data_IF_233210835386
#
_entry.id   IF_233210835386
#
_cell.length_a   1.000
_cell.length_b   1.000
_cell.length_c   1.000
_cell.angle_alpha   90.00
_cell.angle_beta   90.00
_cell.angle_gamma   90.00
#
_symmetry.space_group_name_H-M   'P 1'
#
loop_
_entity.id
_entity.type
_entity.pdbx_description
1 polymer ?
#
# COMPACT_ATOMS: atom_id res chain seq x y z
N UNK A 1 12.51 17.39 -16.79
CA UNK A 1 11.17 16.65 -15.92
C UNK A 1 12.04 15.69 -14.93
N UNK A 2 11.46 16.60 -14.11
CA UNK A 2 11.65 15.14 -12.56
C UNK A 2 10.91 14.07 -12.64
N UNK A 3 10.98 13.12 -12.75
CA UNK A 3 10.22 12.07 -12.82
C UNK A 3 9.88 11.46 -11.51
N UNK A 4 8.65 12.10 -10.67
CA UNK A 4 8.04 11.90 -9.63
C UNK A 4 7.56 10.39 -9.12
N UNK A 5 7.71 9.29 -10.22
CA UNK A 5 7.31 8.09 -9.98
C UNK A 5 8.68 7.32 -10.73
N UNK A 6 9.42 6.31 -10.10
CA UNK A 6 10.24 5.14 -10.29
C UNK A 6 9.87 4.15 -10.32
N UNK A 7 9.85 3.42 -11.14
CA UNK A 7 10.53 1.61 -10.97
C UNK A 7 11.67 1.18 -10.58
N UNK A 8 12.05 0.57 -9.82
CA UNK A 8 13.69 0.03 -9.39
C UNK A 8 13.41 -1.40 -9.09
N UNK A 9 14.02 -2.39 -10.13
CA UNK A 9 14.38 -3.61 -9.96
C UNK A 9 14.39 -4.57 -8.77
N UNK A 10 14.98 -3.74 -7.88
CA UNK A 10 14.82 -4.39 -6.72
C UNK A 10 15.46 -3.15 -5.61
N UNK A 11 14.88 -3.59 -4.10
CA UNK A 11 14.70 -2.50 -3.24
C UNK A 11 16.13 -1.66 -2.90
N UNK A 12 17.28 -2.36 -4.01
CA UNK A 12 18.65 -1.76 -3.39
C UNK A 12 18.60 -0.84 -4.14
N UNK A 13 18.44 -1.21 -5.28
CA UNK A 13 18.12 0.23 -6.08
C UNK A 13 17.45 1.53 -5.71
N UNK A 14 16.06 1.31 -5.26
CA UNK A 14 16.04 2.13 -4.54
C UNK A 14 16.12 2.64 -3.06
N UNK A 15 16.89 1.67 -2.15
CA UNK A 15 17.37 2.77 -1.30
C UNK A 15 18.91 3.55 -1.26
N UNK A 16 19.39 3.01 -2.98
CA UNK A 16 20.77 3.99 -3.15
C UNK A 16 20.20 5.05 -4.02
N UNK A 17 18.68 5.15 -3.97
CA UNK A 17 18.07 6.39 -4.58
C UNK A 17 17.49 7.40 -3.73
N UNK A 18 17.52 6.99 -2.08
CA UNK A 18 17.58 8.05 -1.49
C UNK A 18 18.67 8.67 -0.91
N UNK A 19 20.00 8.24 -1.36
CA UNK A 19 21.31 8.92 -1.48
C UNK A 19 21.65 10.21 -2.31
N UNK A 20 20.67 9.77 -3.19
CA UNK A 20 20.97 10.91 -4.26
C UNK A 20 20.23 12.30 -4.85
N UNK A 21 21.17 12.97 -5.57
CA UNK A 21 20.46 14.55 -5.34
C UNK A 21 19.44 14.07 -6.50
N UNK A 22 17.89 13.92 -5.73
CA UNK A 22 16.76 13.48 -6.30
C UNK A 22 15.95 14.38 -5.72
N UNK A 23 14.77 14.73 -6.90
CA UNK A 23 13.88 15.47 -5.90
C UNK A 23 12.94 15.22 -4.32
N UNK A 24 13.03 16.66 -3.87
CA UNK A 24 12.45 15.90 -2.58
C UNK A 24 11.06 15.05 -2.17
N UNK A 25 10.44 14.80 -3.50
CA UNK A 25 9.34 13.57 -3.47
C UNK A 25 9.07 13.08 -4.27
N UNK A 26 9.16 11.84 -3.83
CA UNK A 26 9.03 10.96 -5.23
C UNK A 26 7.90 9.78 -4.79
N UNK A 27 7.87 9.01 -5.79
CA UNK A 27 6.94 7.59 -5.38
C UNK A 27 7.90 6.13 -6.18
N UNK A 28 8.17 5.47 -5.50
CA UNK A 28 9.09 4.00 -5.82
C UNK A 28 8.04 3.03 -5.92
N UNK A 29 7.91 2.37 -6.75
CA UNK A 29 7.79 0.78 -6.98
C UNK A 29 8.81 -0.14 -6.89
N UNK A 30 9.04 -1.38 -6.17
CA UNK A 30 9.92 -2.23 -6.33
C UNK A 30 9.26 -3.50 -5.66
N UNK A 31 9.65 -4.42 -6.81
CA UNK A 31 9.68 -5.44 -5.72
C UNK A 31 10.58 -6.02 -4.40
N UNK A 32 9.64 -6.55 -3.79
CA UNK A 32 10.58 -6.92 -2.10
C UNK A 32 11.38 -8.51 -2.70
N UNK A 33 12.23 -8.66 -1.80
CA UNK A 33 13.46 -9.62 -2.14
C UNK A 33 13.46 -10.64 -1.68
N UNK A 34 13.76 -11.82 -1.62
CA UNK A 34 13.92 -13.28 -1.01
C UNK A 34 14.73 -13.22 -0.05
N UNK A 35 14.63 -13.17 1.20
CA UNK A 35 15.90 -13.50 1.91
C UNK A 35 16.98 -14.36 1.91
N UNK A 36 16.72 -15.84 2.20
CA UNK A 36 17.89 -16.19 1.69
C UNK A 36 18.47 -17.01 0.47
N UNK A 37 17.92 -16.04 -0.72
CA UNK A 37 18.55 -16.13 -2.36
C UNK A 37 18.98 -14.38 -2.56
N UNK A 38 18.53 -13.21 -2.17
CA UNK A 38 18.45 -12.17 -2.29
C UNK A 38 18.26 -11.67 -3.84
N UNK A 39 17.16 -12.56 -4.16
CA UNK A 39 16.89 -12.34 -5.44
C UNK A 39 15.15 -11.67 -5.61
N UNK A 40 15.02 -10.69 -5.88
CA UNK A 40 13.77 -9.90 -6.07
C UNK A 40 12.40 -11.22 -6.05
N UNK A 41 11.50 -10.96 -5.34
CA UNK A 41 10.31 -11.53 -5.45
C UNK A 41 9.57 -11.30 -6.64
N UNK A 42 8.36 -11.56 -7.09
CA UNK A 42 7.18 -11.28 -7.60
C UNK A 42 6.05 -10.16 -6.93
N UNK A 43 6.30 -9.81 -5.46
CA UNK A 43 5.61 -9.10 -5.16
C UNK A 43 5.84 -7.65 -4.65
N UNK A 44 4.99 -6.32 -5.14
CA UNK A 44 5.71 -5.25 -5.21
C UNK A 44 4.74 -5.06 -4.56
N UNK A 45 5.82 -3.61 -3.65
CA UNK A 45 5.16 -3.15 -2.79
C UNK A 45 5.12 -1.21 -3.42
N UNK A 46 4.73 -0.10 -2.85
CA UNK A 46 5.05 0.91 -3.11
C UNK A 46 5.24 1.85 -2.21
N UNK A 47 6.20 2.49 -2.22
CA UNK A 47 6.68 3.62 -1.20
C UNK A 47 6.50 5.18 -1.99
N UNK A 48 6.01 6.01 -1.08
CA UNK A 48 6.13 7.22 -0.72
C UNK A 48 7.25 8.01 -0.18
N UNK A 49 8.17 8.58 -0.67
CA UNK A 49 9.16 8.91 -0.03
C UNK A 49 8.99 11.08 0.49
N UNK A 50 9.77 11.04 1.55
CA UNK A 50 10.07 12.94 1.48
C UNK A 50 11.44 12.89 2.00
N UNK A 51 12.07 13.56 1.07
CA UNK A 51 13.47 13.79 1.90
C UNK A 51 13.66 15.11 1.70
N UNK A 52 14.29 15.29 3.03
CA UNK A 52 14.79 16.32 3.59
C UNK A 52 16.23 17.03 3.68
N UNK A 53 16.42 18.22 3.33
CA UNK A 53 17.94 18.57 3.88
C UNK A 53 18.64 18.38 5.26
N UNK A 54 19.48 17.25 5.23
CA UNK A 54 20.22 17.49 6.81
C UNK A 54 19.50 16.45 7.69
N UNK A 55 18.24 15.96 7.19
CA UNK A 55 17.56 15.14 8.03
C UNK A 55 17.21 13.60 7.49
N UNK A 56 17.02 12.53 8.20
CA UNK A 56 16.78 11.17 7.37
C UNK A 56 15.55 11.10 6.57
N UNK A 57 15.12 10.35 5.88
CA UNK A 57 14.41 10.09 4.70
C UNK A 57 13.03 9.75 5.87
N UNK A 58 11.79 10.43 5.08
CA UNK A 58 10.94 9.62 5.61
C UNK A 58 9.92 8.57 4.99
N UNK A 59 9.70 7.58 5.08
CA UNK A 59 9.23 6.54 3.80
C UNK A 59 7.65 6.21 4.44
N UNK A 60 6.78 6.15 3.44
CA UNK A 60 5.49 5.49 3.62
C UNK A 60 5.30 4.05 2.67
N UNK A 61 5.71 2.98 3.26
CA UNK A 61 5.40 2.02 2.41
C UNK A 61 3.80 1.73 2.19
N UNK A 62 3.30 1.06 1.22
CA UNK A 62 1.99 0.35 1.10
C UNK A 62 1.83 -0.74 0.38
N UNK A 63 1.56 -1.60 1.55
CA UNK A 63 1.47 -2.90 1.35
C UNK A 63 -0.75 -3.18 0.53
N UNK A 64 -0.33 -3.37 -0.84
CA UNK A 64 -1.86 -3.98 -1.14
C UNK A 64 -2.63 -5.09 -0.71
N UNK A 65 -2.14 -5.74 -0.50
CA UNK A 65 -2.10 -7.58 0.29
C UNK A 65 -1.87 -7.13 1.99
N UNK A 66 -0.96 -8.23 2.01
CA UNK A 66 -1.53 -8.23 3.60
C UNK A 66 0.65 -7.95 4.17
N UNK A 67 0.99 -7.62 5.23
CA UNK A 67 2.39 -7.45 6.10
C UNK A 67 2.55 -9.40 6.25
N UNK A 68 1.92 -10.33 6.62
CA UNK A 68 2.46 -11.25 7.33
C UNK A 68 2.26 -12.26 6.03
N UNK A 69 1.61 -12.71 5.06
CA UNK A 69 1.39 -13.49 4.40
C UNK A 69 1.28 -14.60 4.69
N UNK A 70 0.93 -15.87 3.70
CA UNK A 70 1.12 -17.47 3.67
C UNK A 70 2.89 -17.56 4.31
N UNK A 71 2.78 -18.63 5.51
CA UNK A 71 4.25 -18.78 6.42
C UNK A 71 4.97 -17.69 6.19
N UNK A 72 4.21 -16.37 6.85
CA UNK A 72 5.50 -15.56 7.01
C UNK A 72 6.05 -15.11 6.05
N UNK A 73 5.61 -15.24 4.80
CA UNK A 73 7.16 -14.89 3.63
C UNK A 73 6.82 -13.67 3.34
N UNK A 74 5.62 -12.70 3.75
CA UNK A 74 5.47 -11.21 3.14
C UNK A 74 6.09 -10.75 4.17
N UNK A 75 6.17 -11.46 6.07
CA UNK A 75 6.69 -10.73 7.06
C UNK A 75 8.48 -10.46 6.77
N UNK A 76 9.17 -11.62 6.87
CA UNK A 76 10.09 -11.60 6.34
C UNK A 76 11.08 -11.05 5.03
N UNK A 77 10.25 -10.69 4.28
CA UNK A 77 10.67 -10.02 2.93
C UNK A 77 10.42 -8.30 3.39
N UNK A 78 9.28 -7.73 3.99
CA UNK A 78 9.56 -6.64 4.52
C UNK A 78 10.58 -6.45 5.30
N UNK A 79 10.86 -7.34 6.73
CA UNK A 79 12.00 -7.06 7.15
C UNK A 79 13.37 -7.20 6.52
N UNK A 80 13.53 -7.59 5.38
CA UNK A 80 15.01 -7.59 4.60
C UNK A 80 14.88 -6.04 4.12
N UNK A 81 13.83 -5.74 3.88
CA UNK A 81 13.54 -4.22 3.66
C UNK A 81 14.03 -3.31 4.59
N UNK A 82 13.90 -3.34 5.58
CA UNK A 82 13.74 -2.38 6.66
C UNK A 82 15.28 -2.79 6.97
N UNK A 83 15.46 -3.81 7.30
CA UNK A 83 17.12 -4.10 7.96
C UNK A 83 17.95 -3.52 6.73
N UNK A 84 17.74 -3.81 5.31
CA UNK A 84 18.38 -2.89 4.44
C UNK A 84 18.77 -1.48 4.55
N UNK A 85 17.06 -0.82 4.84
CA UNK A 85 17.29 0.50 5.02
C UNK A 85 18.09 1.18 6.15
N UNK A 86 17.78 0.75 7.43
CA UNK A 86 18.33 0.83 8.65
C UNK A 86 20.03 0.78 8.15
N UNK A 87 20.78 -0.16 7.51
CA UNK A 87 22.01 -0.18 7.34
C UNK A 87 22.17 0.75 6.36
N UNK A 88 21.33 1.51 5.59
CA UNK A 88 21.97 2.34 4.68
C UNK A 88 21.31 3.63 5.62
N UNK A 89 21.49 3.80 7.21
CA UNK A 89 21.15 5.01 7.97
C UNK A 89 19.87 5.77 8.33
N UNK A 90 18.80 5.09 7.35
CA UNK A 90 17.22 5.37 7.52
C UNK A 90 17.14 5.07 8.89
N UNK A 91 15.82 6.09 9.87
CA UNK A 91 15.56 5.65 10.66
C UNK A 91 14.24 5.32 11.01
N UNK A 92 14.31 3.92 11.39
CA UNK A 92 13.08 3.37 11.22
C UNK A 92 11.90 3.53 11.93
N UNK A 93 12.28 4.35 12.85
CA UNK A 93 10.81 5.10 13.61
C UNK A 93 11.08 6.37 12.37
N UNK A 94 11.17 6.98 11.27
CA UNK A 94 10.53 7.69 10.39
C UNK A 94 10.02 6.54 9.28
N UNK A 95 9.99 5.20 9.21
CA UNK A 95 9.49 4.84 8.30
C UNK A 95 8.08 4.01 8.68
N UNK A 96 6.61 3.88 7.93
CA UNK A 96 5.78 3.09 7.80
C UNK A 96 5.57 2.11 7.16
N UNK A 97 4.61 1.11 7.22
CA UNK A 97 4.07 0.09 6.49
C UNK A 97 2.81 -0.03 6.94
N UNK A 98 1.84 0.69 5.37
CA UNK A 98 0.48 0.57 5.83
C UNK A 98 0.00 -0.89 5.01
N UNK A 99 -1.11 -1.40 5.74
CA UNK A 99 -1.44 -2.53 5.03
C UNK A 99 -2.99 -2.18 4.78
N UNK A 100 -3.34 -2.13 3.73
CA UNK A 100 -4.93 -2.18 2.88
C UNK A 100 -5.12 -3.04 2.99
N UNK A 101 -4.88 -4.00 2.85
CA UNK A 101 -5.77 -5.68 2.37
C UNK A 101 -6.61 -5.85 1.62
N UNK A 102 -6.52 -4.43 0.31
CA UNK A 102 -7.36 -4.45 -1.02
C UNK A 102 -7.25 -5.17 -1.86
N UNK A 103 -5.77 -5.86 -1.98
CA UNK A 103 -5.50 -6.64 -2.74
C UNK A 103 -6.44 -7.88 -2.15
N UNK A 104 -6.50 -9.23 -3.01
CA UNK A 104 -6.78 -10.90 -2.38
C UNK A 104 -6.06 -11.66 -3.53
N UNK A 105 -5.90 -11.42 -4.66
CA UNK A 105 -5.24 -12.37 -5.65
C UNK A 105 -3.50 -11.59 -5.28
N UNK A 106 -2.74 -12.94 -5.54
CA UNK A 106 -1.31 -12.57 -5.92
C UNK A 106 -1.07 -11.96 -7.14
N UNK A 107 -2.05 -12.20 -7.74
CA UNK A 107 -1.25 -11.52 -9.04
C UNK A 107 -1.33 -9.96 -9.40
N UNK A 108 -1.70 -9.07 -8.95
CA UNK A 108 -2.26 -7.23 -9.30
C UNK A 108 -1.46 -6.87 -8.50
N UNK A 109 -0.50 -7.34 -7.94
CA UNK A 109 0.18 -6.28 -7.02
C UNK A 109 1.13 -5.07 -7.96
N UNK A 110 1.42 -4.98 -8.85
CA UNK A 110 1.78 -4.06 -9.49
C UNK A 110 1.03 -3.17 -10.18
N UNK A 111 0.01 -3.60 -10.26
CA UNK A 111 -1.34 -2.37 -10.58
C UNK A 111 -1.74 -1.81 -9.42
N UNK A 112 -2.08 -2.54 -8.20
CA UNK A 112 -1.93 -1.86 -7.20
C UNK A 112 -1.12 -0.89 -6.63
N UNK A 113 -0.08 -1.11 -6.58
CA UNK A 113 0.91 -0.14 -6.67
C UNK A 113 1.08 0.96 -7.53
N UNK A 114 0.67 0.81 -8.78
CA UNK A 114 0.87 1.55 -9.63
C UNK A 114 -0.29 2.59 -9.39
N UNK A 115 -1.52 2.19 -9.27
CA UNK A 115 -2.71 2.75 -8.65
C UNK A 115 -2.47 3.41 -7.23
N UNK A 116 -1.56 2.95 -6.44
CA UNK A 116 -1.41 3.84 -5.41
C UNK A 116 -0.24 4.56 -5.38
N UNK A 117 0.58 4.60 -5.78
CA UNK A 117 1.66 5.96 -6.54
C UNK A 117 0.90 7.14 -7.11
N UNK A 118 0.21 6.86 -7.76
CA UNK A 118 -0.81 7.47 -8.27
C UNK A 118 -1.99 8.47 -7.36
N UNK A 119 -2.36 7.75 -6.44
CA UNK A 119 -3.19 8.14 -5.31
C UNK A 119 -2.44 9.14 -4.58
N UNK A 120 -1.13 8.60 -3.77
CA UNK A 120 -0.56 9.05 -3.38
C UNK A 120 -0.21 10.42 -3.49
N UNK A 121 0.18 10.88 -5.22
CA UNK A 121 0.40 11.90 -5.66
C UNK A 121 -1.03 12.92 -5.46
N UNK A 122 -1.82 12.22 -5.82
CA UNK A 122 -3.31 13.11 -5.73
C UNK A 122 -4.01 13.15 -4.58
N UNK A 123 -3.27 12.92 -3.43
CA UNK A 123 -3.41 13.46 -2.00
C UNK A 123 -2.27 13.49 -1.11
N UNK A 124 -1.58 14.31 -2.10
CA UNK A 124 -0.10 14.42 -1.74
C UNK A 124 0.36 15.46 -0.01
N UNK A 125 -1.19 16.45 0.24
CA UNK A 125 -1.13 16.79 1.31
C UNK A 125 -1.56 15.75 2.74
N UNK A 126 -1.97 14.73 2.13
CA UNK A 126 -2.74 13.80 3.21
C UNK A 126 -0.86 12.57 3.66
N UNK A 127 -0.33 12.37 2.54
CA UNK A 127 0.93 12.14 2.51
C UNK A 127 1.72 13.06 3.45
N UNK A 128 2.40 13.95 3.28
CA UNK A 128 2.46 14.89 3.58
C UNK A 128 2.41 15.74 5.27
N UNK A 129 1.36 15.43 5.88
CA UNK A 129 0.82 15.26 6.56
C UNK A 129 1.56 14.05 7.62
N UNK A 130 1.22 12.32 6.92
CA UNK A 130 1.61 11.54 7.27
C UNK A 130 3.32 11.87 7.52
N UNK A 131 4.39 12.03 6.41
CA UNK A 131 5.44 12.44 6.63
C UNK A 131 6.06 13.09 7.64
N UNK A 132 5.23 14.21 7.84
CA UNK A 132 5.73 15.20 9.26
C UNK A 132 5.11 14.45 10.49
N UNK A 133 4.00 13.55 10.64
CA UNK A 133 4.35 12.85 11.67
C UNK A 133 5.60 11.86 11.73
N UNK A 134 6.01 11.10 11.04
CA UNK A 134 7.39 10.35 10.85
C UNK A 134 8.51 11.22 10.66
N UNK A 135 8.72 12.25 10.52
CA UNK A 135 9.41 12.78 10.92
C UNK A 135 10.12 13.37 12.23
N UNK A 136 8.67 13.31 13.08
CA UNK A 136 9.02 12.90 14.66
C UNK A 136 8.84 11.99 15.26
N UNK A 137 9.10 10.72 14.94
CA UNK A 137 8.87 9.40 15.04
C UNK A 137 7.51 9.13 15.54
N UNK A 138 6.17 9.74 14.92
CA UNK A 138 4.77 9.51 15.21
C UNK A 138 4.07 9.04 13.98
N UNK A 139 3.13 8.20 13.71
CA UNK A 139 2.60 7.91 12.90
C UNK A 139 1.37 8.50 12.91
N UNK A 140 0.62 8.14 14.02
CA UNK A 140 -1.16 8.65 14.60
C UNK A 140 -0.50 8.93 16.10
N UNK A 141 -1.36 9.33 16.76
CA UNK A 141 -1.35 9.60 18.21
C UNK A 141 -1.00 8.17 18.69
N UNK A 142 -0.46 7.95 20.01
CA UNK A 142 -0.13 6.24 20.78
C UNK A 142 -1.02 5.49 20.57
N UNK A 143 -2.21 6.05 21.23
CA UNK A 143 -4.01 5.25 21.52
C UNK A 143 -3.97 4.59 19.99
N UNK A 144 -4.55 5.49 18.82
CA UNK A 144 -5.19 4.80 17.52
C UNK A 144 -3.87 4.37 16.88
N UNK A 145 -2.76 4.73 16.83
CA UNK A 145 -1.75 3.92 16.58
C UNK A 145 -1.76 2.05 16.82
N UNK A 146 -1.82 2.14 18.33
CA UNK A 146 -1.87 0.57 19.04
C UNK A 146 -3.28 0.18 17.93
N UNK A 147 -4.52 0.99 17.91
CA UNK A 147 -5.87 0.18 17.45
C UNK A 147 -5.65 -0.05 16.24
N UNK A 148 -4.90 0.91 15.03
CA UNK A 148 -4.80 0.58 13.95
C UNK A 148 -3.72 -0.58 13.17
N UNK A 149 -2.70 -0.72 14.64
CA UNK A 149 -2.11 -1.62 13.98
C UNK A 149 -2.36 -2.99 14.97
N UNK A 150 -3.54 -3.32 15.54
CA UNK A 150 -3.69 -4.87 15.70
C UNK A 150 -5.08 -5.11 14.93
N UNK A 151 -5.48 -4.09 13.73
CA UNK A 151 -6.57 -4.47 12.96
C UNK A 151 -5.31 -5.08 11.26
N UNK A 152 -4.48 -4.85 11.47
CA UNK A 152 -3.44 -5.32 10.39
C UNK A 152 -3.22 -7.24 10.89
N UNK A 153 -2.57 -7.67 9.93
CA UNK A 153 -2.16 -8.91 9.63
C UNK A 153 -1.17 -9.15 10.65
N UNK A 154 0.14 -8.10 10.56
CA UNK A 154 0.98 -8.10 11.36
C UNK A 154 0.67 -7.71 13.22
N UNK A 155 -0.06 -7.09 13.36
CA UNK A 155 -0.89 -6.79 14.72
C UNK A 155 -1.51 -8.13 15.42
N UNK A 156 -2.54 -8.75 14.61
CA UNK A 156 -2.85 -10.03 15.24
C UNK A 156 -1.86 -11.14 15.19
N UNK A 157 -0.68 -11.04 14.65
CA UNK A 157 0.46 -11.94 14.78
C UNK A 157 1.38 -11.58 15.99
N UNK A 158 1.66 -10.56 16.00
CA UNK A 158 1.74 -9.90 17.93
C UNK A 158 1.00 -10.08 18.63
N UNK A 159 0.02 -10.19 18.45
CA UNK A 159 -0.87 -10.35 19.52
C UNK A 159 -0.80 -12.03 19.74
N UNK A 160 -0.72 -12.81 19.38
CA UNK A 160 -0.43 -14.55 19.17
C UNK A 160 0.93 -14.77 19.34
N UNK A 161 1.70 -14.17 19.27
CA UNK A 161 2.90 -14.69 19.32
C UNK A 161 3.91 -13.87 20.66
N UNK A 162 3.26 -12.80 20.90
CA UNK A 162 3.19 -12.23 21.83
C UNK A 162 4.70 -11.26 22.09
N UNK A 163 5.42 -10.84 20.95
CA UNK A 163 6.59 -10.72 20.19
C UNK A 163 6.61 -9.56 19.15
N UNK A 164 7.91 -8.32 19.12
CA UNK A 164 7.30 -7.48 17.88
C UNK A 164 8.25 -9.03 16.74
N UNK A 165 7.43 -8.21 15.80
CA UNK A 165 7.69 -9.07 14.32
C UNK A 165 8.17 -8.08 13.09
N UNK A 166 7.45 -6.69 13.62
CA UNK A 166 8.10 -5.91 12.24
C UNK A 166 9.82 -5.06 12.75
N UNK A 167 10.88 -5.18 12.39
CA UNK A 167 11.72 -4.70 12.47
C UNK A 167 11.66 -2.93 13.24
N UNK A 168 12.57 -3.25 14.30
CA UNK A 168 12.92 -1.85 14.99
C UNK A 168 11.86 -1.34 14.89
N UNK A 169 11.69 0.30 15.09
CA UNK A 169 10.76 1.12 15.39
C UNK A 169 9.93 1.39 14.30
N UNK A 170 9.79 0.80 13.69
CA UNK A 170 8.70 0.85 12.23
C UNK A 170 7.29 0.81 12.48
N UNK A 171 6.71 1.52 12.22
CA UNK A 171 5.32 2.20 12.32
C UNK A 171 4.50 1.04 11.66
N UNK A 172 3.58 0.68 12.10
CA UNK A 172 1.96 -0.21 11.04
C UNK A 172 0.68 -0.14 11.47
N UNK A 173 0.28 0.30 10.38
CA UNK A 173 -1.02 0.71 10.32
C UNK A 173 -2.20 0.02 9.16
N UNK A 174 -3.43 -0.33 10.06
CA UNK A 174 -4.55 -0.50 8.65
C UNK A 174 -4.85 0.80 8.06
N UNK A 175 -4.61 0.69 6.41
CA UNK A 175 -5.07 1.47 5.53
C UNK A 175 -6.13 2.65 5.88
N UNK A 176 -7.29 1.84 5.94
CA UNK A 176 -8.47 2.81 6.48
C UNK A 176 -8.54 3.75 7.40
N UNK A 177 -7.72 3.66 8.54
CA UNK A 177 -7.24 4.85 9.46
C UNK A 177 -6.53 5.72 9.15
N UNK A 178 -6.21 5.47 8.08
CA UNK A 178 -4.55 6.48 7.77
C UNK A 178 -4.74 7.26 6.48
N UNK A 179 -5.56 6.22 5.28
CA UNK A 179 -5.06 6.38 3.79
C UNK A 179 -6.89 6.82 3.53
N UNK A 180 -7.17 7.86 2.13
CA UNK A 180 -7.93 7.80 1.46
C UNK A 180 -8.69 6.80 1.16
N UNK A 181 -10.20 7.22 1.05
CA UNK A 181 -11.21 6.00 0.20
C UNK A 181 -10.35 5.92 -1.19
N UNK A 182 -9.95 6.61 -1.77
CA UNK A 182 -9.17 6.38 -2.67
C UNK A 182 -8.39 5.12 -3.37
N UNK A 183 -7.65 4.40 -1.95
CA UNK A 183 -6.97 3.51 -1.91
C UNK A 183 -7.67 1.93 -1.63
N UNK A 184 -9.05 2.21 -2.02
CA UNK A 184 -9.91 1.10 -1.50
C UNK A 184 -11.00 0.64 -2.92
N UNK A 185 -10.73 1.67 -3.89
CA UNK A 185 -12.19 1.75 -5.14
C UNK A 185 -11.64 0.64 -5.81
N UNK A 186 -10.44 0.35 -6.05
CA UNK A 186 -10.20 -1.36 -6.50
C UNK A 186 -10.00 -2.34 -5.62
N UNK A 187 -10.73 -2.24 -4.52
CA UNK A 187 -10.44 -3.51 -3.66
C UNK A 187 -11.69 -4.70 -3.97
N UNK A 188 -11.28 -5.97 -4.33
CA UNK A 188 -11.64 -7.00 -4.68
C UNK A 188 -13.05 -7.60 -3.37
N UNK A 189 -13.04 -7.33 -2.39
CA UNK A 189 -13.78 -8.10 -1.27
C UNK A 189 -15.05 -7.03 -1.32
N UNK A 190 -16.55 -7.56 -1.87
CA UNK A 190 -17.53 -6.81 -1.00
C UNK A 190 -18.01 -6.54 0.21
N UNK A 191 -17.53 -7.44 1.15
CA UNK A 191 -17.58 -7.65 1.95
C UNK A 191 -16.51 -6.31 3.10
N UNK A 192 -15.36 -6.55 2.59
CA UNK A 192 -14.52 -5.39 2.70
C UNK A 192 -15.38 -4.24 2.52
N UNK A 193 -16.04 -3.55 1.07
CA UNK A 193 -16.34 -2.30 0.98
C UNK A 193 -17.71 -2.05 1.72
N UNK A 194 -18.25 -2.96 2.32
CA UNK A 194 -19.56 -2.96 3.24
C UNK A 194 -18.69 -2.48 4.42
N UNK A 195 -18.09 -3.19 5.58
CA UNK A 195 -17.34 -2.87 6.56
C UNK A 195 -16.78 -1.69 6.86
N UNK A 196 -16.13 -0.90 5.74
CA UNK A 196 -15.31 0.22 5.60
C UNK A 196 -16.56 1.09 5.07
N UNK A 197 -17.48 1.35 4.66
CA UNK A 197 -18.62 2.27 4.52
C UNK A 197 -19.78 2.37 5.95
N UNK A 198 -19.43 1.03 6.56
CA UNK A 198 -20.02 1.17 8.49
C UNK A 198 -19.27 1.64 9.19
N UNK A 199 -18.20 2.40 8.94
CA UNK A 199 -16.82 2.80 9.75
C UNK A 199 -18.12 3.72 10.44
N UNK A 200 -17.61 3.85 12.24
CA UNK A 200 -18.05 4.90 12.72
C UNK A 200 -17.68 6.64 12.06
N UNK A 201 -16.54 6.76 11.66
CA UNK A 201 -15.76 7.92 11.39
C UNK A 201 -16.08 8.29 9.87
N UNK A 202 -16.67 7.90 8.90
CA UNK A 202 -17.42 7.76 7.57
C UNK A 202 -16.41 8.33 6.53
N UNK A 203 -15.25 8.17 6.82
CA UNK A 203 -14.58 8.90 6.17
C UNK A 203 -14.34 7.43 4.85
N UNK A 204 -14.64 6.45 4.59
CA UNK A 204 -14.58 5.65 3.73
C UNK A 204 -16.27 5.50 2.73
N UNK A 205 -17.25 6.35 3.30
CA UNK A 205 -18.56 6.75 3.32
C UNK A 205 -18.91 7.34 1.84
N UNK A 206 -18.09 8.08 1.70
CA UNK A 206 -18.19 9.62 0.52
C UNK A 206 -18.12 8.92 -0.72
N UNK A 207 -18.50 9.34 -1.73
CA UNK A 207 -18.22 9.75 -3.25
C UNK A 207 -17.19 9.00 -3.50
N UNK A 208 -16.73 8.28 -4.60
CA UNK A 208 -15.46 7.52 -5.20
C UNK A 208 -15.15 8.00 -6.65
N UNK A 209 -16.53 8.41 -7.40
CA UNK A 209 -16.18 8.50 -8.94
C UNK A 209 -15.46 10.55 -8.70
N UNK A 210 -15.41 10.68 -9.53
CA UNK A 210 -15.14 12.38 -10.08
C UNK A 210 -16.27 13.34 -9.96
N UNK A 211 -16.25 14.41 -9.49
CA UNK A 211 -17.42 15.01 -9.77
C UNK A 211 -17.51 15.08 -10.89
N UNK A 212 -17.02 15.36 -11.74
CA UNK A 212 -17.81 15.64 -12.81
C UNK A 212 -18.70 14.37 -13.49
N UNK A 213 -19.31 13.14 -13.08
CA UNK A 213 -20.56 12.22 -12.99
C UNK A 213 -21.16 12.74 -12.98
N UNK A 214 -22.74 12.59 -13.50
CA UNK A 214 -23.95 13.05 -13.13
C UNK A 214 -24.58 12.20 -12.10
N UNK A 215 -23.86 10.85 -11.96
CA UNK A 215 -24.23 10.10 -10.73
C UNK A 215 -23.50 10.25 -10.10
N UNK A 216 -22.94 10.63 -8.48
CA UNK A 216 -22.25 9.73 -7.34
C UNK A 216 -22.58 8.34 -7.49
N UNK A 217 -20.88 7.74 -7.25
CA UNK A 217 -21.04 6.29 -6.76
C UNK A 217 -19.88 6.06 -5.33
N UNK A 218 -20.43 5.31 -4.67
CA UNK A 218 -19.93 5.39 -3.57
C UNK A 218 -18.99 3.93 -3.27
N UNK A 219 -17.97 3.20 -2.07
CA UNK A 219 -17.33 1.93 -2.62
C UNK A 219 -17.94 0.68 -3.23
N UNK A 220 -19.55 0.65 -2.02
CA UNK A 220 -20.30 -0.50 -2.38
C UNK A 220 -21.11 -0.19 -3.62
N UNK A 221 -21.38 0.67 -4.46
CA UNK A 221 -21.93 0.74 -5.53
C UNK A 221 -21.02 0.10 -6.35
N UNK A 222 -19.54 0.80 -6.64
CA UNK A 222 -18.26 0.32 -7.19
C UNK A 222 -18.31 -0.94 -7.31
N UNK A 223 -17.42 -1.57 -6.20
CA UNK A 223 -17.17 -3.00 -6.05
C UNK A 223 -18.43 -3.80 -6.82
N UNK A 224 -19.91 -2.98 -6.56
CA UNK A 224 -21.08 -4.11 -7.95
C UNK A 224 -21.19 -3.65 -8.87
N UNK A 225 -20.66 -2.64 -9.84
CA UNK A 225 -20.66 -1.70 -10.76
C UNK A 225 -19.32 -3.07 -11.49
N UNK A 226 -18.12 -3.58 -10.80
CA UNK A 226 -16.85 -4.43 -11.36
C UNK A 226 -17.09 -5.53 -11.20
N UNK A 227 -18.50 -6.34 -10.42
CA UNK A 227 -18.29 -7.92 -9.52
C UNK A 227 -18.56 -8.31 -11.08
N UNK A 228 -17.72 -9.36 -11.25
CA UNK A 228 -17.74 -10.92 -11.87
C UNK A 228 -17.33 -11.84 -11.32
N UNK A 229 -17.79 -12.99 -11.77
CA UNK A 229 -17.73 -14.53 -11.18
C UNK A 229 -16.19 -14.77 -11.54
N UNK A 230 -15.82 -15.99 -10.55
CA UNK A 230 -14.44 -16.65 -10.65
C UNK A 230 -14.36 -17.84 -12.16
N UNK A 231 -13.63 -17.65 -12.50
CA UNK A 231 -13.71 -19.28 -13.64
C UNK A 231 -12.91 -19.70 -12.91
N UNK A 232 -11.99 -19.66 -12.28
CA UNK A 232 -11.69 -20.69 -11.51
C UNK A 232 -11.34 -19.98 -9.81
N UNK A 233 -11.02 -20.87 -8.61
CA UNK A 233 -10.84 -21.07 -7.17
C UNK A 233 -9.35 -20.64 -7.20
N UNK A 234 -9.24 -19.11 -7.49
CA UNK A 234 -7.77 -18.58 -7.20
C UNK A 234 -7.46 -18.12 -5.27
N UNK A 235 -8.56 -18.22 -4.84
CA UNK A 235 -8.51 -18.25 -3.49
C UNK A 235 -8.31 -19.64 -2.92
N UNK A 236 -7.08 -20.21 -2.98
CA UNK A 236 -7.32 -21.32 -1.81
C UNK A 236 -7.70 -21.44 -0.45
N UNK A 237 -7.85 -20.38 0.14
CA UNK A 237 -8.23 -20.15 1.53
C UNK A 237 -9.48 -20.21 1.43
N UNK A 238 -10.24 -19.81 0.67
CA UNK A 238 -11.83 -19.91 0.64
C UNK A 238 -12.61 -19.74 -0.72
N UNK A 239 -13.32 -21.86 -0.68
CA UNK A 239 -13.54 -21.61 -1.97
C UNK A 239 -14.83 -22.09 -2.34
N UNK A 240 -15.59 -20.66 -1.36
CA UNK A 240 -17.24 -20.66 -1.14
C UNK A 240 -17.04 -18.91 -2.40
N UNK A 241 -16.34 -18.08 -2.47
CA UNK A 241 -16.52 -16.47 -3.10
C UNK A 241 -16.45 -16.74 -4.18
N UNK A 242 -17.14 -17.46 -5.21
CA UNK A 242 -17.72 -16.91 -6.39
C UNK A 242 -17.55 -15.96 -7.41
N UNK A 243 -17.29 -14.87 -6.53
CA UNK A 243 -17.47 -13.47 -7.06
C UNK A 243 -16.28 -12.13 -6.60
N UNK A 244 -15.99 -11.76 -6.73
CA UNK A 244 -15.17 -10.57 -6.52
C UNK A 244 -15.05 -9.06 -7.32
N UNK A 245 -15.09 -7.98 -7.44
CA UNK A 245 -14.79 -6.85 -8.27
C UNK A 245 -13.46 -6.93 -8.87
N UNK A 246 -13.47 -6.84 -10.25
CA UNK A 246 -12.41 -6.92 -11.20
C UNK A 246 -11.80 -5.14 -11.50
N UNK A 247 -12.27 -4.46 -10.86
CA UNK A 247 -12.45 -2.81 -10.84
C UNK A 247 -10.47 -2.79 -10.94
N UNK A 248 -9.79 -3.57 -10.39
CA UNK A 248 -8.35 -3.87 -10.78
C UNK A 248 -7.86 -3.86 -12.32
N UNK A 249 -8.33 -5.24 -12.98
CA UNK A 249 -8.36 -5.16 -14.17
C UNK A 249 -8.93 -4.08 -15.24
N UNK A 250 -9.92 -3.36 -14.97
CA UNK A 250 -10.07 -1.85 -15.50
C UNK A 250 -9.45 -0.99 -15.38
N UNK A 251 -8.46 -0.55 -14.36
CA UNK A 251 -7.35 0.10 -14.14
C UNK A 251 -6.47 -0.97 -14.96
N UNK A 252 -5.90 -2.00 -14.93
CA UNK A 252 -5.10 -2.36 -15.89
C UNK A 252 -5.02 -2.11 -17.53
N UNK A 253 -6.42 -2.13 -17.79
CA UNK A 253 -6.74 -1.99 -19.06
C UNK A 253 -6.57 -0.27 -19.64
N UNK A 254 -6.99 0.61 -18.56
CA UNK A 254 -7.04 1.92 -18.65
C UNK A 254 -5.81 2.40 -19.02
N UNK A 255 -4.67 1.88 -17.94
CA UNK A 255 -3.25 1.90 -18.15
C UNK A 255 -2.56 2.08 -19.44
N UNK A 256 -3.24 0.46 -20.21
CA UNK A 256 -2.12 -0.21 -21.29
C UNK A 256 -2.96 1.10 -22.35
N UNK A 257 -4.03 1.47 -22.34
CA UNK A 257 -4.66 2.73 -23.20
C UNK A 257 -3.67 4.09 -23.34
N UNK A 258 -3.62 4.98 -22.35
CA UNK A 258 -2.47 5.74 -22.14
C UNK A 258 -1.83 5.65 -22.45
N UNK A 259 -1.15 4.26 -22.17
CA UNK A 259 0.50 4.25 -23.19
C UNK A 259 0.56 4.37 -24.96
N UNK A 260 -0.51 3.60 -25.39
CA UNK A 260 -1.05 3.15 -26.37
C UNK A 260 -1.08 4.90 -27.37
N UNK A 261 -1.94 5.34 -26.60
CA UNK A 261 -2.69 6.94 -27.09
C UNK A 261 -1.67 7.60 -27.00
N UNK A 262 -0.40 8.00 -25.76
CA UNK A 262 0.54 8.74 -26.18
C UNK A 262 1.95 8.62 -27.19
N UNK A 263 1.44 7.34 -27.80
CA UNK A 263 2.43 7.15 -29.17
C UNK A 263 1.80 7.92 -30.28
N UNK A 264 0.42 8.16 -30.53
CA UNK A 264 0.15 8.35 -31.66
C UNK A 264 0.38 10.03 -31.95
#
# INVERSE_FOLDING_TARGET
>A
VQRLLRYFKHHKEFIQALESDGPSSFRAIYPLTKPRTGHAAKHHVMADVRLTPCEPPSIVITEPGVIVGKRNKQLHRHNQTLEDLSESGVQLSQVAIIETQAQKTPDDCVMYCLNYAIKAHKNADQFDDIHHGLQRGTLLTESMEGESRTRTTAGTFEEETRYPVVEGDTHVAFGADVLPVDFYKHGASFTQALRLMERPDGRMAGRVNSKGHERAENLVERNQAFRISRRELLDEDNPQIKQFSASIDGFRLQEIERVLAAQR
#
